data_IF_655032357777
#
_entry.id   IF_655032357777
#
_cell.length_a   1.000
_cell.length_b   1.000
_cell.length_c   1.000
_cell.angle_alpha   90.00
_cell.angle_beta   90.00
_cell.angle_gamma   90.00
#
_symmetry.space_group_name_H-M   'P 1'
#
loop_
_entity.id
_entity.type
_entity.pdbx_description
1 polymer ?
#
# COMPACT_ATOMS: atom_id res chain seq x y z
N UNK A 1 -17.90 5.13 11.54
CA UNK A 1 -18.27 5.15 12.54
C UNK A 1 -18.69 4.50 13.35
N UNK A 2 -18.10 3.93 14.54
CA UNK A 2 -18.86 3.45 16.09
C UNK A 2 -20.05 3.65 16.78
N UNK A 3 -20.06 2.21 16.83
CA UNK A 3 -22.07 2.52 17.28
C UNK A 3 -21.50 1.86 18.95
N UNK A 4 -22.31 1.90 19.85
CA UNK A 4 -22.24 1.15 20.71
C UNK A 4 -21.07 1.93 22.20
N UNK A 5 -20.58 3.26 22.04
CA UNK A 5 -19.73 3.97 22.14
C UNK A 5 -19.23 3.72 24.05
N UNK A 6 -20.14 3.79 24.85
CA UNK A 6 -20.31 3.66 25.90
C UNK A 6 -19.66 2.47 26.42
N UNK A 7 -19.81 1.20 26.15
CA UNK A 7 -19.68 -0.19 25.88
C UNK A 7 -17.79 0.30 25.05
N UNK A 8 -17.10 0.81 24.61
CA UNK A 8 -15.95 0.40 24.32
C UNK A 8 -14.79 0.44 25.33
N UNK A 9 -15.03 1.51 26.34
CA UNK A 9 -13.89 1.68 27.40
C UNK A 9 -14.54 0.35 28.33
N UNK A 10 -15.29 -0.68 28.13
CA UNK A 10 -15.45 -1.97 29.22
C UNK A 10 -14.58 -3.03 28.42
N UNK A 11 -14.53 -2.74 26.80
CA UNK A 11 -14.42 -4.28 25.86
C UNK A 11 -13.13 -4.09 26.13
N UNK A 12 -12.73 -2.56 25.73
CA UNK A 12 -11.31 -2.50 25.17
C UNK A 12 -10.33 -1.43 26.06
N UNK A 13 -9.91 -1.81 27.53
CA UNK A 13 -8.45 -1.50 28.18
C UNK A 13 -8.30 -0.91 27.67
N UNK A 14 -6.99 -0.19 28.47
CA UNK A 14 -5.97 0.58 28.07
C UNK A 14 -4.66 -0.16 27.43
N UNK A 15 -4.08 0.27 26.14
CA UNK A 15 -3.00 -0.55 25.83
C UNK A 15 -4.01 -1.12 24.61
N UNK A 16 -5.46 -1.68 24.58
CA UNK A 16 -5.97 -1.94 23.52
C UNK A 16 -6.92 -1.45 22.26
N UNK A 17 -6.87 -1.67 21.02
CA UNK A 17 -7.52 -1.06 20.20
C UNK A 17 -8.44 -1.61 19.01
N UNK A 18 -9.21 -0.83 18.56
CA UNK A 18 -10.32 -0.99 17.09
C UNK A 18 -9.58 -0.76 15.88
N UNK A 19 -9.47 -1.83 14.99
CA UNK A 19 -9.16 -1.16 13.73
C UNK A 19 -10.14 -1.15 12.41
N UNK A 20 -9.90 -0.23 11.83
CA UNK A 20 -10.68 -0.18 10.90
C UNK A 20 -10.53 -1.40 9.77
N UNK A 21 -11.43 -1.57 8.69
CA UNK A 21 -10.85 -2.35 7.30
C UNK A 21 -9.72 -1.71 7.16
N UNK A 22 -8.62 -2.05 6.03
CA UNK A 22 -7.80 -1.39 5.64
C UNK A 22 -8.65 -0.79 3.91
N UNK A 23 -7.87 0.49 3.85
CA UNK A 23 -8.49 1.49 2.57
C UNK A 23 -7.49 1.68 2.04
N UNK A 24 -8.19 2.36 0.93
CA UNK A 24 -6.89 3.83 0.29
C UNK A 24 -7.72 4.71 0.26
N UNK A 25 -6.86 6.04 0.02
CA UNK A 25 -6.69 7.37 0.33
C UNK A 25 -5.96 8.08 -0.22
N UNK A 26 -5.86 9.37 -0.62
CA UNK A 26 -4.78 9.97 -1.69
C UNK A 26 -3.84 9.25 -2.14
N UNK A 27 -3.97 8.10 -2.63
CA UNK A 27 -3.25 7.32 -3.56
C UNK A 27 -2.62 6.57 -2.62
N UNK A 28 -2.92 6.56 -1.45
CA UNK A 28 -1.77 5.50 -0.60
C UNK A 28 -2.90 4.40 -0.50
N UNK A 29 -2.34 3.25 -0.45
CA UNK A 29 -2.91 1.61 -0.27
C UNK A 29 -3.13 1.36 0.79
N UNK A 30 -3.67 0.61 1.59
CA UNK A 30 -3.33 -0.69 2.90
C UNK A 30 -3.45 0.57 4.18
N UNK A 31 -3.84 1.80 4.17
CA UNK A 31 -4.19 3.13 4.95
C UNK A 31 -5.20 1.77 6.21
N UNK A 32 -5.12 2.16 7.66
CA UNK A 32 -5.97 1.54 8.49
C UNK A 32 -5.81 2.63 9.82
N UNK A 33 -7.29 3.02 10.14
CA UNK A 33 -7.33 3.72 11.59
C UNK A 33 -7.23 2.58 12.42
N UNK A 34 -6.23 2.98 13.14
CA UNK A 34 -6.17 1.99 14.63
C UNK A 34 -6.91 3.18 15.93
N UNK A 35 -7.55 2.86 16.44
CA UNK A 35 -8.28 3.17 17.73
C UNK A 35 -8.35 2.88 18.94
N UNK A 36 -7.71 3.87 20.06
CA UNK A 36 -7.77 3.55 21.18
C UNK A 36 -8.66 3.60 22.50
N UNK A 37 -9.81 3.35 22.47
CA UNK A 37 -10.93 4.28 23.74
C UNK A 37 -10.61 4.23 24.63
N UNK A 38 -9.79 3.64 25.53
CA UNK A 38 -9.09 3.81 26.84
C UNK A 38 -7.67 4.34 26.55
N UNK A 39 -7.10 4.86 25.25
CA UNK A 39 -5.56 5.17 25.21
C UNK A 39 -4.83 3.86 25.50
N UNK A 40 -3.24 4.03 24.29
CA UNK A 40 -2.39 3.27 24.19
C UNK A 40 -1.71 3.72 25.45
N UNK A 41 -0.58 2.91 25.70
CA UNK A 41 0.26 2.52 26.82
C UNK A 41 0.66 4.08 27.04
N UNK A 42 0.97 4.91 26.54
CA UNK A 42 1.38 6.26 26.69
C UNK A 42 0.82 7.20 26.59
N UNK A 43 -0.73 7.11 26.72
CA UNK A 43 -1.81 8.35 27.03
C UNK A 43 -1.79 8.13 28.59
N UNK A 44 -2.64 9.91 28.71
CA UNK A 44 -2.81 10.00 29.47
C UNK A 44 -4.33 9.42 30.24
N UNK A 45 -4.36 9.36 31.36
CA UNK A 45 -5.77 8.96 31.86
C UNK A 45 -7.17 9.38 31.26
N UNK A 46 -8.23 8.87 31.06
CA UNK A 46 -9.20 9.31 30.54
C UNK A 46 -8.95 9.98 29.28
N UNK A 47 -7.51 9.75 28.24
CA UNK A 47 -7.64 10.28 27.08
C UNK A 47 -7.94 8.87 25.79
N UNK A 48 -8.19 9.20 24.67
CA UNK A 48 -8.34 8.07 23.82
C UNK A 48 -6.51 8.65 22.91
N UNK A 49 -6.62 7.42 22.11
CA UNK A 49 -5.49 7.81 20.98
C UNK A 49 -6.27 7.19 19.63
N UNK A 50 -5.39 8.14 19.13
CA UNK A 50 -6.06 7.82 17.48
C UNK A 50 -4.97 8.06 16.41
N UNK A 51 -4.40 6.68 16.17
CA UNK A 51 -3.52 6.71 14.95
C UNK A 51 -4.14 6.11 13.55
N UNK A 52 -3.37 6.49 12.30
CA UNK A 52 -3.31 5.65 11.14
C UNK A 52 -1.88 5.10 10.78
N UNK A 53 -2.41 4.05 10.76
CA UNK A 53 -1.37 2.53 9.79
C UNK A 53 -0.83 3.47 8.27
N UNK A 54 -0.08 3.65 8.11
CA UNK A 54 0.69 4.09 6.76
C UNK A 54 1.89 3.56 6.55
N UNK A 55 2.37 2.13 6.00
CA UNK A 55 4.09 1.60 5.61
C UNK A 55 4.75 2.02 4.77
N UNK A 56 5.19 2.12 4.86
CA UNK A 56 6.08 2.80 3.41
C UNK A 56 6.02 3.86 2.89
N UNK A 57 5.56 4.90 3.94
CA UNK A 57 5.23 6.22 3.06
C UNK A 57 5.33 7.74 3.93
N UNK A 58 6.18 7.63 3.76
CA UNK A 58 6.85 8.97 4.95
C UNK A 58 6.10 10.32 4.51
N UNK A 59 5.76 10.60 3.42
CA UNK A 59 5.68 12.11 3.06
C UNK A 59 3.65 12.21 2.90
N UNK A 60 3.06 11.40 3.95
CA UNK A 60 1.44 11.70 4.03
C UNK A 60 1.28 12.88 5.43
N UNK A 61 1.28 14.33 5.24
CA UNK A 61 0.35 15.08 5.60
C UNK A 61 -0.91 14.94 5.83
N UNK A 62 -1.94 14.84 7.18
CA UNK A 62 -3.30 14.21 6.96
C UNK A 62 -3.77 15.17 8.85
N UNK A 63 -4.86 15.19 8.73
CA UNK A 63 -5.49 15.69 9.84
C UNK A 63 -6.70 14.32 10.23
N UNK A 64 -6.80 13.98 12.01
CA UNK A 64 -7.07 12.93 12.09
C UNK A 64 -8.51 13.18 13.06
N UNK A 65 -10.09 12.99 13.01
CA UNK A 65 -10.94 13.66 13.89
C UNK A 65 -11.92 12.30 14.99
N UNK A 66 -11.68 12.89 16.14
CA UNK A 66 -12.63 12.00 16.89
C UNK A 66 -13.61 12.67 17.23
N UNK A 67 -14.63 11.95 17.20
CA UNK A 67 -16.18 13.04 17.52
C UNK A 67 -16.09 14.95 16.80
N UNK A 68 -16.19 15.19 17.94
CA UNK A 68 -15.68 16.98 16.93
C UNK A 68 -14.31 17.12 17.28
N UNK A 69 -13.54 16.54 17.91
CA UNK A 69 -12.30 16.91 17.61
C UNK A 69 -11.35 16.42 16.62
N UNK A 70 -10.67 17.37 16.25
CA UNK A 70 -9.99 17.49 14.86
C UNK A 70 -7.82 17.88 15.67
N UNK A 71 -7.25 17.62 15.04
CA UNK A 71 -5.85 17.21 15.11
C UNK A 71 -5.48 16.94 14.05
N UNK A 72 -4.00 17.39 13.99
CA UNK A 72 -3.04 17.00 12.72
C UNK A 72 -2.42 16.13 13.57
N UNK A 73 -1.79 14.68 12.49
CA UNK A 73 -1.44 13.55 12.95
C UNK A 73 0.20 14.11 12.65
N UNK A 74 1.11 13.32 14.15
CA UNK A 74 2.40 13.42 13.52
C UNK A 74 2.99 11.69 13.72
N UNK A 75 4.14 11.86 13.41
CA UNK A 75 5.18 10.61 13.25
C UNK A 75 4.68 10.18 14.79
N UNK A 76 4.65 8.74 15.26
CA UNK A 76 4.60 8.11 16.30
C UNK A 76 6.47 7.72 16.33
N UNK A 77 6.51 8.02 17.86
CA UNK A 77 8.49 8.44 17.88
C UNK A 77 8.91 7.11 17.45
N UNK A 78 8.73 5.78 18.20
CA UNK A 78 8.40 4.55 18.44
C UNK A 78 8.00 4.15 16.86
N UNK A 79 7.13 4.26 16.33
CA UNK A 79 6.58 3.05 15.12
C UNK A 79 6.42 3.84 13.73
N UNK A 80 7.11 3.82 13.14
CA UNK A 80 7.35 4.88 11.53
C UNK A 80 6.23 4.43 10.88
N UNK A 81 5.91 3.23 10.63
CA UNK A 81 4.47 3.35 10.10
C UNK A 81 3.13 3.95 10.37
N UNK A 82 3.19 4.39 12.17
CA UNK A 82 2.20 5.06 12.58
C UNK A 82 2.33 6.87 12.93
N UNK A 83 1.12 7.18 12.14
CA UNK A 83 0.76 8.95 12.39
C UNK A 83 -0.46 8.95 13.37
N UNK A 84 -0.32 9.65 14.34
CA UNK A 84 -1.61 10.07 15.24
C UNK A 84 -0.96 10.49 16.65
N UNK A 85 -1.66 10.39 17.29
CA UNK A 85 -1.43 11.28 18.86
C UNK A 85 -1.97 9.89 19.99
N UNK A 86 -0.84 9.71 21.13
CA UNK A 86 -1.65 9.13 22.08
C UNK A 86 -2.14 9.80 23.33
N UNK A 87 -2.19 11.13 22.78
CA UNK A 87 -2.74 11.84 23.84
C UNK A 87 -3.82 12.70 22.95
N UNK A 88 -4.64 11.60 22.18
CA UNK A 88 -5.25 12.53 21.16
C UNK A 88 -6.97 14.01 21.70
N UNK A 89 -7.79 12.64 22.69
CA UNK A 89 -8.58 13.88 23.10
C UNK A 89 -9.16 13.33 24.26
N UNK A 90 -9.77 13.54 25.44
CA UNK A 90 -10.69 13.02 26.11
C UNK A 90 -11.96 11.93 25.70
N UNK A 91 -12.18 10.92 25.88
CA UNK A 91 -12.86 10.26 25.56
C UNK A 91 -14.37 10.41 25.29
N UNK A 92 -14.47 10.99 26.85
CA UNK A 92 -16.15 11.40 27.01
C UNK A 92 -16.33 12.89 26.40
N UNK A 93 -15.54 13.59 26.07
CA UNK A 93 -15.30 14.94 25.40
C UNK A 93 -15.97 14.47 23.68
N UNK A 94 -15.72 13.30 23.09
CA UNK A 94 -15.70 13.29 22.05
C UNK A 94 -17.07 12.15 21.62
N UNK A 95 -17.35 11.66 22.33
CA UNK A 95 -18.51 10.44 22.08
C UNK A 95 -19.65 11.23 21.86
N UNK A 96 -20.62 11.31 21.47
CA UNK A 96 -22.42 11.60 21.54
C UNK A 96 -23.02 10.28 22.07
N UNK A 97 -23.31 11.32 23.51
CA UNK A 97 -24.17 10.73 24.45
C UNK A 97 -25.57 10.12 23.97
N UNK A 98 -26.11 11.15 23.38
CA UNK A 98 -27.49 11.41 22.73
C UNK A 98 -27.33 10.07 21.97
N UNK A 99 -27.05 9.59 21.03
CA UNK A 99 -26.79 8.63 20.03
C UNK A 99 -26.37 7.60 20.11
N UNK A 100 -25.27 7.59 21.24
CA UNK A 100 -24.38 6.39 21.34
C UNK A 100 -23.24 6.04 20.53
N UNK A 101 -22.82 7.47 19.62
CA UNK A 101 -21.97 6.96 18.17
C UNK A 101 -21.05 7.93 18.30
N UNK A 102 -19.93 7.49 17.67
CA UNK A 102 -18.81 8.43 17.84
C UNK A 102 -18.04 8.18 16.48
N UNK A 103 -17.59 9.21 15.87
CA UNK A 103 -17.25 8.99 14.38
C UNK A 103 -15.74 9.72 14.32
N UNK A 104 -15.10 8.57 13.39
CA UNK A 104 -13.51 8.86 13.46
C UNK A 104 -13.46 9.06 12.01
N UNK A 105 -12.68 10.42 11.57
CA UNK A 105 -12.60 10.99 10.48
C UNK A 105 -10.44 10.71 10.26
N UNK A 106 -10.93 10.38 8.94
CA UNK A 106 -9.24 11.16 8.51
C UNK A 106 -9.53 12.43 7.40
N UNK A 107 -8.52 12.97 7.58
CA UNK A 107 -8.55 13.73 5.95
C UNK A 107 -7.26 14.18 5.57
N UNK A 108 -6.37 13.31 4.22
CA UNK A 108 -5.40 13.82 3.62
C UNK A 108 -5.25 15.18 3.61
N UNK A 109 -4.38 16.21 4.03
CA UNK A 109 -3.82 17.33 3.14
C UNK A 109 -2.87 17.42 2.07
N UNK A 110 -1.81 16.43 2.28
CA UNK A 110 -0.80 16.20 1.43
C UNK A 110 -0.60 15.14 1.04
N UNK A 111 -0.37 14.39 0.24
CA UNK A 111 -0.14 13.04 -0.12
C UNK A 111 1.19 13.39 -1.01
N UNK A 112 2.55 13.29 -0.97
CA UNK A 112 3.41 13.33 -2.39
C UNK A 112 3.80 12.17 -2.31
N UNK A 113 3.79 11.46 -3.29
CA UNK A 113 4.14 9.84 -3.57
C UNK A 113 5.67 9.94 -4.35
N UNK A 114 6.70 9.90 -4.17
CA UNK A 114 7.77 9.62 -4.65
C UNK A 114 7.64 8.71 -5.83
N UNK A 115 7.12 8.70 -7.00
CA UNK A 115 7.22 7.77 -8.00
C UNK A 115 8.85 7.87 -8.26
N UNK A 116 9.39 6.73 -7.33
CA UNK A 116 11.13 6.73 -7.22
C UNK A 116 11.63 5.35 -6.62
N UNK A 117 10.87 4.24 -7.60
CA UNK A 117 11.79 3.59 -7.35
C UNK A 117 10.81 1.77 -8.57
N UNK A 118 10.60 2.97 -9.48
CA UNK A 118 11.04 1.52 -10.71
C UNK A 118 12.03 1.46 -10.53
N UNK A 119 12.97 0.35 -9.76
CA UNK A 119 13.85 -0.17 -10.32
C UNK A 119 14.13 -0.32 -12.03
N UNK A 120 14.80 0.08 -12.51
CA UNK A 120 15.45 0.05 -13.75
C UNK A 120 16.31 -0.91 -14.07
N UNK A 121 15.05 -2.48 -14.95
CA UNK A 121 16.03 -3.25 -14.84
C UNK A 121 17.30 -2.81 -15.93
N UNK A 122 18.81 -2.90 -15.00
CA UNK A 122 20.02 -2.37 -15.81
C UNK A 122 20.39 -3.04 -17.06
N UNK A 123 19.51 -2.42 -17.87
CA UNK A 123 20.07 -2.64 -19.53
C UNK A 123 21.17 -2.21 -19.42
N UNK A 124 22.44 -3.33 -18.97
CA UNK A 124 23.52 -3.29 -19.31
C UNK A 124 23.79 -3.90 -20.09
N UNK A 125 23.47 -3.20 -21.64
CA UNK A 125 23.86 -3.65 -22.85
C UNK A 125 25.19 -3.92 -22.78
N UNK A 126 25.92 -4.49 -22.71
CA UNK A 126 26.78 -4.65 -23.60
C UNK A 126 27.22 -4.44 -24.80
N UNK A 127 28.17 -3.56 -25.64
CA UNK A 127 28.27 -3.04 -26.94
C UNK A 127 28.79 -4.83 -27.20
N UNK A 128 27.92 -5.84 -27.63
CA UNK A 128 28.92 -6.79 -28.52
C UNK A 128 29.02 -6.37 -29.93
N UNK A 129 30.17 -6.71 -30.52
CA UNK A 129 30.49 -5.92 -32.17
C UNK A 129 29.66 -6.38 -32.58
N UNK A 130 29.71 -5.81 -33.67
CA UNK A 130 28.33 -6.19 -35.49
C UNK A 130 29.29 -7.17 -36.12
N UNK A 131 29.05 -8.03 -36.80
CA UNK A 131 29.75 -9.22 -37.17
C UNK A 131 29.44 -8.19 -38.20
N UNK A 132 30.34 -8.32 -39.47
CA UNK A 132 30.82 -7.84 -40.72
C UNK A 132 29.73 -9.03 -41.45
N UNK A 133 28.96 -8.47 -42.29
CA UNK A 133 28.56 -8.90 -43.69
C UNK A 133 29.78 -9.09 -44.75
N UNK A 134 29.70 -9.90 -45.56
CA UNK A 134 31.04 -10.48 -46.31
C UNK A 134 30.96 -9.32 -47.68
N UNK A 135 32.46 -9.45 -48.13
CA UNK A 135 32.98 -9.18 -49.17
C UNK A 135 33.79 -9.81 -50.05
N UNK A 136 33.79 -10.69 -50.90
CA UNK A 136 34.93 -11.75 -51.98
C UNK A 136 36.22 -10.71 -51.56
N UNK A 137 37.04 -11.97 -51.77
CA UNK A 137 38.09 -11.95 -52.89
C UNK A 137 38.85 -13.62 -51.67
N UNK A 138 39.01 -14.63 -53.11
CA UNK A 138 39.59 -15.23 -53.11
C UNK A 138 41.30 -16.19 -52.58
N UNK A 139 40.93 -17.06 -52.64
CA UNK A 139 42.35 -18.54 -52.65
C UNK A 139 42.13 -18.98 -51.18
N UNK A 140 42.40 -20.33 -51.40
CA UNK A 140 43.56 -21.52 -50.90
C UNK A 140 43.07 -22.26 -50.16
N UNK A 141 42.98 -23.38 -50.40
CA UNK A 141 43.27 -24.47 -49.79
C UNK A 141 42.48 -26.09 -49.05
N UNK A 142 41.66 -26.54 -49.31
CA UNK A 142 41.89 -27.95 -49.07
C UNK A 142 41.34 -28.25 -47.85
N UNK A 143 39.69 -29.51 -47.39
CA UNK A 143 39.47 -30.33 -47.66
C UNK A 143 39.07 -30.46 -46.39
N UNK A 144 37.70 -31.60 -46.50
CA UNK A 144 36.51 -32.49 -45.55
C UNK A 144 35.62 -31.61 -45.10
N UNK A 145 34.85 -32.65 -45.29
CA UNK A 145 33.44 -32.65 -44.97
C UNK A 145 32.94 -34.29 -44.06
N UNK A 146 32.03 -34.51 -43.20
CA UNK A 146 31.11 -34.33 -43.40
C UNK A 146 29.95 -34.19 -42.41
N UNK A 147 28.74 -33.05 -42.43
CA UNK A 147 27.49 -34.06 -41.63
C UNK A 147 26.91 -34.33 -40.10
N UNK A 148 26.21 -33.97 -39.44
CA UNK A 148 24.51 -34.48 -39.58
C UNK A 148 24.15 -33.38 -38.25
N UNK A 149 23.06 -32.96 -38.45
CA UNK A 149 21.88 -33.51 -37.14
C UNK A 149 21.83 -31.99 -36.79
N UNK A 150 20.65 -31.58 -37.38
CA UNK A 150 19.28 -30.61 -36.54
C UNK A 150 18.70 -30.75 -35.62
N UNK A 151 18.12 -30.42 -34.49
CA UNK A 151 16.97 -30.34 -33.49
C UNK A 151 16.26 -28.94 -33.46
N UNK A 152 15.00 -28.88 -32.94
CA UNK A 152 13.66 -27.87 -33.85
C UNK A 152 14.21 -27.68 -32.30
N UNK A 153 13.80 -25.89 -32.04
CA UNK A 153 12.16 -25.57 -31.26
C UNK A 153 11.97 -24.26 -32.23
N UNK A 154 10.66 -24.44 -32.53
CA UNK A 154 9.88 -23.53 -32.87
C UNK A 154 9.15 -23.37 -31.22
N UNK A 155 9.41 -21.55 -31.12
CA UNK A 155 8.14 -21.04 -30.63
C UNK A 155 8.06 -19.69 -30.86
N UNK A 156 7.80 -19.14 -32.29
CA UNK A 156 7.28 -17.53 -32.60
C UNK A 156 6.49 -17.51 -31.98
N UNK A 157 5.92 -16.54 -30.51
CA UNK A 157 4.53 -16.10 -30.61
C UNK A 157 4.72 -14.54 -30.97
N UNK A 158 4.26 -14.18 -32.22
CA UNK A 158 4.29 -13.11 -32.61
C UNK A 158 2.79 -12.04 -31.57
N UNK A 159 3.24 -11.40 -31.25
CA UNK A 159 2.09 -10.36 -30.89
C UNK A 159 2.00 -9.55 -31.60
N UNK A 160 0.82 -9.43 -32.60
CA UNK A 160 0.87 -8.58 -33.89
C UNK A 160 -0.58 -7.55 -32.98
N UNK A 161 -0.41 -6.31 -32.28
CA UNK A 161 -1.15 -5.37 -31.88
C UNK A 161 -2.12 -4.33 -32.92
N UNK A 162 -3.57 -4.82 -33.11
CA UNK A 162 -4.53 -3.93 -33.93
C UNK A 162 -5.02 -2.90 -32.69
N UNK A 163 -5.40 -1.50 -32.39
CA UNK A 163 -6.25 -0.68 -31.63
C UNK A 163 -7.35 -0.59 -32.13
N UNK A 164 -8.18 -0.92 -30.81
CA UNK A 164 -9.37 -0.53 -30.69
C UNK A 164 -10.31 -1.56 -29.86
N UNK A 165 -10.71 -1.40 -29.01
CA UNK A 165 -12.00 -1.62 -27.65
C UNK A 165 -11.10 -2.85 -26.94
N UNK A 166 -11.00 -2.59 -26.05
CA UNK A 166 -10.90 -3.27 -24.74
C UNK A 166 -11.95 -3.02 -23.80
N UNK A 167 -13.44 -3.42 -23.80
CA UNK A 167 -14.21 -3.55 -22.92
C UNK A 167 -13.63 -4.25 -21.41
N UNK A 168 -13.94 -3.70 -20.33
CA UNK A 168 -14.01 -4.26 -19.04
C UNK A 168 -14.99 -5.52 -18.71
N UNK A 169 -14.27 -6.57 -18.24
CA UNK A 169 -14.39 -6.96 -16.66
C UNK A 169 -13.51 -8.14 -16.38
N UNK A 170 -13.18 -7.52 -15.22
CA UNK A 170 -12.51 -9.15 -14.37
C UNK A 170 -13.00 -8.90 -12.86
N UNK A 171 -14.32 -9.17 -12.51
CA UNK A 171 -14.56 -8.91 -11.02
C UNK A 171 -14.33 -10.69 -10.50
N UNK A 172 -13.77 -10.79 -9.90
CA UNK A 172 -13.30 -11.72 -8.96
C UNK A 172 -13.86 -11.21 -7.80
N UNK A 173 -15.03 -11.50 -7.64
CA UNK A 173 -15.63 -11.55 -6.06
C UNK A 173 -15.03 -12.39 -5.04
N UNK A 174 -14.82 -11.62 -4.09
CA UNK A 174 -13.72 -12.50 -2.77
C UNK A 174 -15.21 -13.13 -1.61
N UNK A 175 -15.32 -13.81 -1.53
CA UNK A 175 -16.09 -14.28 -0.03
C UNK A 175 -15.99 -13.87 0.92
N UNK A 176 -17.24 -12.83 1.62
CA UNK A 176 -17.35 -12.43 2.64
C UNK A 176 -17.27 -13.39 3.62
N UNK A 177 -16.64 -13.52 4.39
CA UNK A 177 -16.03 -13.68 5.96
C UNK A 177 -16.05 -12.99 7.30
N UNK A 178 -16.66 -12.41 7.92
CA UNK A 178 -16.39 -12.33 9.14
C UNK A 178 -16.49 -13.17 9.55
N UNK A 179 -15.01 -13.37 11.05
CA UNK A 179 -14.57 -13.86 12.17
C UNK A 179 -14.17 -12.96 12.97
N UNK A 180 -14.47 -12.26 14.52
CA UNK A 180 -13.65 -11.69 15.33
C UNK A 180 -13.23 -12.90 16.16
N UNK A 181 -11.98 -12.84 16.31
CA UNK A 181 -11.03 -13.92 17.75
C UNK A 181 -10.76 -12.43 18.37
#
# INVERSE_FOLDING_TARGET
RLEQVLMLQHCFPKGECLCSTMFSAGGFEHLQLVFYPSGDDDARQCYCSLFLFCPGHPALQCWLSVGKQRREAHRHRCKPDFVGRSNFCLFDSATDRASDTLTLVLEVAEAQQHSGDASKPAARAVPWPALASPALDAEGQDASAPSTYEDVVQSSSKLQGLPGRISLEDVKQLPALWACR
#
